data_IF_892416365847
#
_entry.id   IF_892416365847
#
_cell.length_a   1.000
_cell.length_b   1.000
_cell.length_c   1.000
_cell.angle_alpha   90.00
_cell.angle_beta   90.00
_cell.angle_gamma   90.00
#
_symmetry.space_group_name_H-M   'P 1'
#
loop_
_entity.id
_entity.type
_entity.pdbx_description
1 polymer ?
#
# COMPACT_ATOMS: atom_id res chain seq x y z
N UNK A 1 7.52 18.29 1.87
CA UNK A 1 7.43 17.87 0.68
C UNK A 1 6.62 17.32 0.51
N UNK A 2 5.46 17.35 -0.05
CA UNK A 2 4.03 16.03 -0.68
C UNK A 2 4.86 15.15 -1.63
N UNK A 3 4.92 13.45 -1.81
CA UNK A 3 5.61 13.07 -2.74
C UNK A 3 4.39 12.00 -2.85
N UNK A 4 4.28 10.76 -4.41
CA UNK A 4 3.29 10.23 -4.40
C UNK A 4 4.36 8.84 -5.04
N UNK A 5 4.22 7.63 -4.10
CA UNK A 5 4.94 6.23 -4.90
C UNK A 5 3.00 5.64 -5.68
N UNK A 6 3.39 5.80 -7.07
CA UNK A 6 2.53 5.34 -8.01
C UNK A 6 3.18 3.60 -8.33
N UNK A 7 2.43 2.77 -8.07
CA UNK A 7 2.82 1.08 -8.36
C UNK A 7 2.40 1.20 -9.86
N UNK A 8 3.42 0.44 -11.06
CA UNK A 8 3.11 0.50 -12.65
C UNK A 8 3.42 -0.96 -12.20
N UNK A 9 2.13 -1.85 -13.61
CA UNK A 9 2.49 -3.30 -13.61
C UNK A 9 2.31 -2.96 -15.00
N UNK A 10 2.10 -2.58 -16.21
CA UNK A 10 1.84 -2.61 -17.42
C UNK A 10 2.21 -1.06 -18.11
N UNK A 11 2.40 -1.64 -19.63
CA UNK A 11 2.59 -0.54 -20.45
C UNK A 11 1.42 0.29 -20.85
N UNK A 12 -0.05 0.19 -20.19
CA UNK A 12 -0.87 0.53 -20.33
C UNK A 12 -1.03 2.03 -19.59
N UNK A 13 -0.75 3.26 -19.71
CA UNK A 13 -0.63 4.46 -18.99
C UNK A 13 -1.77 4.69 -18.88
N UNK A 14 -3.17 4.74 -19.47
CA UNK A 14 -3.99 4.87 -19.40
C UNK A 14 -4.46 5.05 -17.85
N UNK A 15 -4.79 3.65 -17.16
CA UNK A 15 -5.17 3.63 -15.72
C UNK A 15 -4.56 4.70 -14.96
N UNK A 16 -3.37 5.01 -15.14
CA UNK A 16 -2.65 5.98 -14.22
C UNK A 16 -2.41 7.42 -14.64
N UNK A 17 -3.08 7.92 -15.56
CA UNK A 17 -3.15 9.67 -16.10
C UNK A 17 -4.44 9.91 -14.81
N UNK A 18 -5.56 9.06 -14.85
CA UNK A 18 -6.59 9.26 -13.86
C UNK A 18 -6.06 9.78 -12.35
N UNK A 19 -4.83 8.80 -11.29
CA UNK A 19 -4.59 9.03 -10.44
C UNK A 19 -3.57 10.10 -10.15
N UNK A 20 -2.77 10.04 -11.14
CA UNK A 20 -1.46 11.32 -11.25
C UNK A 20 -2.12 12.82 -11.76
N UNK A 21 -3.66 12.53 -12.20
CA UNK A 21 -3.60 14.08 -12.47
C UNK A 21 -4.47 14.64 -10.96
N UNK A 22 -5.33 13.34 -10.03
CA UNK A 22 -5.96 13.81 -9.03
C UNK A 22 -4.66 14.18 -7.86
N UNK A 23 -3.91 13.80 -7.86
CA UNK A 23 -2.75 13.52 -7.25
C UNK A 23 -1.83 14.82 -6.96
N UNK A 24 -1.96 15.23 -8.13
CA UNK A 24 -1.17 16.21 -8.70
C UNK A 24 -2.25 17.94 -8.60
N UNK A 25 -3.67 18.02 -9.05
CA UNK A 25 -4.58 19.06 -8.89
C UNK A 25 -5.58 18.96 -7.64
N UNK A 26 -5.41 17.66 -6.63
CA UNK A 26 -6.54 18.01 -5.09
C UNK A 26 -5.57 17.58 -4.14
N UNK A 27 -4.12 16.83 -4.48
CA UNK A 27 -2.98 16.55 -3.29
C UNK A 27 -1.92 16.99 -2.89
N UNK A 28 -1.62 18.02 -4.37
CA UNK A 28 -0.71 18.99 -4.25
C UNK A 28 0.17 18.48 -4.19
N UNK A 29 0.35 17.14 -5.09
CA UNK A 29 2.02 16.37 -5.02
C UNK A 29 2.95 17.15 -5.60
N UNK A 30 4.47 16.66 -5.27
CA UNK A 30 5.38 17.84 -5.87
C UNK A 30 6.81 16.73 -6.50
N UNK A 31 6.41 15.70 -5.62
CA UNK A 31 7.60 14.60 -7.28
C UNK A 31 6.34 13.14 -6.78
N UNK A 32 6.40 12.54 -8.36
CA UNK A 32 6.12 11.67 -8.57
C UNK A 32 7.59 10.51 -8.62
N UNK A 33 7.02 9.44 -7.68
CA UNK A 33 8.14 7.88 -8.16
C UNK A 33 6.86 6.84 -8.62
N UNK A 34 7.69 5.91 -9.93
CA UNK A 34 6.97 5.32 -10.44
C UNK A 34 7.58 3.94 -9.83
N UNK A 35 7.02 3.14 -9.56
CA UNK A 35 7.42 1.53 -8.61
C UNK A 35 7.15 0.25 -9.44
N UNK A 36 8.08 0.05 -10.08
CA UNK A 36 7.91 -1.44 -11.10
C UNK A 36 8.73 -2.31 -10.07
N UNK A 37 7.45 -3.60 -9.64
CA UNK A 37 7.74 -4.68 -8.96
C UNK A 37 8.41 -6.14 -9.80
N UNK A 38 9.60 -6.25 -9.19
CA UNK A 38 10.05 -7.47 -10.51
C UNK A 38 10.18 -8.43 -9.60
N UNK A 39 10.07 -9.62 -9.81
CA UNK A 39 9.72 -10.90 -9.17
C UNK A 39 7.92 -11.48 -9.08
N UNK A 40 7.38 -10.44 -9.66
CA UNK A 40 6.09 -10.94 -9.13
C UNK A 40 4.91 -10.79 -10.28
N UNK A 41 5.61 -10.63 -12.02
CA UNK A 41 5.26 -10.17 -12.75
C UNK A 41 6.15 -10.59 -14.08
N UNK A 42 5.14 -11.73 -15.21
CA UNK A 42 6.02 -12.00 -15.66
C UNK A 42 6.83 -11.28 -17.07
N UNK A 43 6.50 -9.70 -17.41
CA UNK A 43 6.70 -8.09 -17.80
C UNK A 43 8.06 -7.88 -16.81
N UNK A 44 9.03 -7.56 -17.52
CA UNK A 44 9.92 -7.04 -17.06
C UNK A 44 10.16 -5.46 -16.87
N UNK A 45 10.78 -5.01 -16.42
CA UNK A 45 10.78 -3.37 -16.21
C UNK A 45 11.08 -2.78 -17.13
N UNK A 46 10.31 -1.55 -16.82
CA UNK A 46 10.38 -0.20 -17.88
C UNK A 46 11.05 0.48 -17.18
N UNK A 47 11.76 1.39 -17.89
CA UNK A 47 12.61 2.20 -17.61
C UNK A 47 12.56 3.58 -18.46
N UNK A 48 11.75 3.34 -18.95
CA UNK A 48 10.77 4.43 -20.00
C UNK A 48 9.40 4.89 -19.33
N UNK A 49 8.97 4.14 -18.85
CA UNK A 49 7.63 4.21 -17.95
C UNK A 49 7.51 6.47 -17.58
N UNK A 50 8.47 6.66 -17.91
CA UNK A 50 7.78 8.02 -17.58
C UNK A 50 8.04 9.13 -18.66
N UNK A 51 8.52 8.65 -19.56
CA UNK A 51 8.68 9.54 -21.04
C UNK A 51 7.04 9.01 -21.32
N UNK A 52 6.50 7.72 -21.40
CA UNK A 52 5.43 7.04 -22.10
C UNK A 52 4.34 7.80 -21.17
N UNK A 53 4.18 8.09 -19.64
CA UNK A 53 3.24 8.83 -19.18
C UNK A 53 3.10 9.83 -19.70
N UNK A 54 4.45 11.11 -19.62
CA UNK A 54 4.59 12.08 -19.79
C UNK A 54 3.86 12.68 -21.64
N UNK A 55 4.20 11.80 -22.35
CA UNK A 55 3.65 11.88 -23.85
C UNK A 55 2.36 11.43 -23.52
N UNK A 56 1.73 10.56 -23.08
CA UNK A 56 0.00 10.82 -23.08
C UNK A 56 -0.65 12.35 -22.49
N UNK A 57 0.36 13.01 -21.56
CA UNK A 57 -0.44 14.07 -20.76
C UNK A 57 -0.09 15.41 -21.91
N UNK A 58 1.02 15.13 -22.88
CA UNK A 58 1.04 16.22 -23.55
C UNK A 58 0.21 15.95 -24.82
N UNK A 59 -0.22 14.55 -25.53
CA UNK A 59 -1.29 14.28 -26.12
C UNK A 59 -2.18 14.79 -25.86
N UNK A 60 -3.15 14.52 -24.44
CA UNK A 60 -4.15 15.27 -23.75
C UNK A 60 -3.78 16.47 -24.32
N UNK A 61 -3.08 17.27 -23.96
CA UNK A 61 -2.92 18.69 -23.53
C UNK A 61 -2.57 19.39 -25.25
N UNK A 62 -3.15 18.42 -26.21
CA UNK A 62 -3.08 18.35 -27.66
C UNK A 62 -4.78 18.22 -27.99
N UNK A 63 -5.59 18.08 -27.06
CA UNK A 63 -6.75 17.43 -27.05
C UNK A 63 -7.20 15.97 -27.77
N UNK A 64 -5.84 15.22 -27.73
CA UNK A 64 -6.34 13.81 -28.07
C UNK A 64 -5.58 12.78 -27.11
N UNK A 65 -6.33 11.25 -26.88
CA UNK A 65 -6.44 10.28 -26.34
C UNK A 65 -6.63 9.09 -26.68
N UNK A 66 -5.61 8.27 -26.39
CA UNK A 66 -4.99 6.86 -26.89
C UNK A 66 -5.18 7.24 -28.68
N UNK A 67 -4.49 8.41 -29.19
CA UNK A 67 -4.30 8.72 -30.22
C UNK A 67 -5.04 9.03 -31.18
N UNK A 68 -6.52 9.45 -30.73
CA UNK A 68 -7.87 9.72 -31.15
C UNK A 68 -8.01 11.15 -31.00
N UNK A 69 -8.95 12.29 -31.92
CA UNK A 69 -9.21 13.92 -31.32
C UNK A 69 -10.45 13.34 -30.33
N UNK A 70 -9.84 13.59 -28.72
CA UNK A 70 -11.17 13.98 -27.85
C UNK A 70 -11.53 15.11 -27.34
N UNK A 71 -12.66 15.20 -27.00
CA UNK A 71 -13.14 16.15 -26.25
C UNK A 71 -12.91 16.41 -25.22
N UNK A 72 -11.35 17.12 -25.28
CA UNK A 72 -10.93 17.84 -23.62
C UNK A 72 -11.34 19.11 -23.86
N UNK A 73 -11.54 19.82 -22.92
CA UNK A 73 -12.23 21.45 -23.01
C UNK A 73 -10.30 21.83 -22.62
N UNK A 74 -10.48 23.27 -22.99
CA UNK A 74 -9.69 24.02 -23.21
C UNK A 74 -8.54 24.02 -22.05
N UNK A 75 -9.23 24.55 -20.85
CA UNK A 75 -8.95 24.32 -19.36
C UNK A 75 -8.34 23.08 -19.02
N UNK A 76 -8.74 21.85 -19.26
CA UNK A 76 -8.43 20.74 -19.20
C UNK A 76 -7.05 20.26 -19.97
N UNK A 77 -6.84 20.64 -20.80
CA UNK A 77 -5.73 20.97 -21.76
C UNK A 77 -5.03 21.43 -21.46
N UNK A 78 -4.69 22.73 -20.81
CA UNK A 78 -3.64 22.83 -20.09
C UNK A 78 -3.14 22.69 -18.72
N UNK A 79 -4.17 21.77 -17.66
CA UNK A 79 -3.95 20.79 -16.78
C UNK A 79 -2.82 19.92 -17.30
N UNK A 80 -3.30 19.47 -18.39
CA UNK A 80 -2.50 18.21 -19.39
C UNK A 80 -1.12 18.98 -19.45
N UNK A 81 -0.92 19.72 -20.18
CA UNK A 81 0.39 20.27 -20.07
C UNK A 81 1.04 20.93 -19.30
N UNK A 82 1.05 21.19 -18.28
CA UNK A 82 0.81 21.73 -17.25
C UNK A 82 1.52 20.55 -15.87
N UNK A 83 0.68 19.39 -16.80
CA UNK A 83 1.04 17.57 -15.76
C UNK A 83 2.27 16.92 -16.10
N UNK A 84 2.60 17.47 -18.10
CA UNK A 84 3.49 16.74 -18.66
C UNK A 84 4.73 17.20 -18.80
N UNK A 85 4.94 18.70 -18.59
CA UNK A 85 6.01 19.35 -18.11
C UNK A 85 6.57 19.18 -16.36
N UNK A 86 5.46 19.30 -15.50
CA UNK A 86 6.02 18.69 -14.29
C UNK A 86 6.43 17.46 -14.48
N UNK A 87 6.04 16.04 -15.21
CA UNK A 87 6.40 14.97 -14.71
C UNK A 87 7.94 14.97 -15.15
N UNK A 88 7.99 15.96 -16.55
CA UNK A 88 9.74 15.67 -17.22
C UNK A 88 10.65 16.22 -16.01
N UNK A 89 10.04 17.20 -15.42
CA UNK A 89 11.18 17.32 -14.36
C UNK A 89 11.29 17.05 -13.06
N UNK A 90 10.22 16.66 -12.24
CA UNK A 90 9.74 15.91 -11.19
C UNK A 90 9.13 14.49 -10.57
N UNK A 91 9.55 13.39 -11.79
CA UNK A 91 9.69 12.03 -11.66
C UNK A 91 10.36 11.24 -12.06
N UNK A 92 10.35 10.28 -11.44
CA UNK A 92 11.67 8.77 -11.55
C UNK A 92 10.88 7.66 -11.53
N UNK A 93 11.61 6.75 -12.28
CA UNK A 93 10.86 5.56 -12.32
C UNK A 93 12.00 4.66 -10.98
N UNK A 94 11.83 3.83 -10.40
CA UNK A 94 12.47 2.47 -9.44
C UNK A 94 12.37 1.08 -9.93
N UNK A 95 12.53 0.59 -9.93
CA UNK A 95 12.57 -1.18 -10.30
C UNK A 95 12.83 -1.46 -8.57
N UNK A 96 12.08 -2.38 -8.13
CA UNK A 96 11.91 -2.76 -6.84
C UNK A 96 11.64 -4.46 -6.55
N UNK A 97 12.66 -5.12 -6.38
CA UNK A 97 12.29 -6.34 -6.13
C UNK A 97 11.08 -6.75 -5.11
N UNK A 98 10.37 -7.45 -5.59
CA UNK A 98 9.11 -7.79 -4.31
C UNK A 98 9.52 -8.76 -3.15
N UNK A 99 10.53 -8.92 -2.50
CA UNK A 99 11.22 -9.04 -1.24
C UNK A 99 11.87 -8.00 -0.79
N UNK A 100 12.30 -6.96 -1.45
CA UNK A 100 12.94 -5.51 -0.98
C UNK A 100 11.91 -4.73 -0.81
N UNK A 101 10.60 -4.62 -1.37
CA UNK A 101 9.38 -3.56 -1.44
C UNK A 101 9.26 -3.42 -0.34
N UNK A 102 9.16 -4.23 1.01
CA UNK A 102 9.24 -3.69 2.57
C UNK A 102 9.60 -2.85 2.90
N UNK A 103 11.59 -3.34 2.93
CA UNK A 103 12.50 -2.18 3.42
C UNK A 103 12.14 -1.18 2.58
N UNK A 104 12.29 -0.81 0.93
CA UNK A 104 12.36 -0.05 0.51
C UNK A 104 11.16 1.45 0.50
N UNK A 105 9.72 1.00 0.92
CA UNK A 105 8.43 1.70 1.33
C UNK A 105 8.92 2.47 2.80
N UNK A 106 9.47 1.45 3.62
CA UNK A 106 9.76 1.83 5.14
C UNK A 106 10.70 2.82 5.21
N UNK A 107 11.83 3.04 3.81
CA UNK A 107 12.52 4.01 3.73
C UNK A 107 12.09 5.38 3.07
N UNK A 108 11.33 5.07 1.93
CA UNK A 108 10.31 6.40 1.34
C UNK A 108 9.51 7.06 2.62
N UNK A 109 8.69 6.09 3.37
CA UNK A 109 8.25 6.48 4.41
C UNK A 109 8.87 7.23 5.73
N UNK A 110 10.17 6.93 5.85
CA UNK A 110 10.92 7.81 6.63
C UNK A 110 11.36 9.14 6.24
N UNK A 111 11.81 9.15 4.80
CA UNK A 111 12.20 10.14 4.25
C UNK A 111 10.54 11.56 4.25
N UNK A 112 9.81 11.54 4.22
CA UNK A 112 8.58 12.27 4.32
C UNK A 112 7.63 12.00 5.54
N UNK A 113 7.16 13.29 5.73
CA UNK A 113 6.00 13.47 6.95
C UNK A 113 5.14 12.78 6.71
N UNK A 114 4.03 12.56 7.72
CA UNK A 114 3.04 11.79 7.90
C UNK A 114 1.67 12.48 6.98
N UNK A 115 1.13 11.85 6.29
CA UNK A 115 0.28 12.10 5.49
C UNK A 115 0.89 13.04 4.11
N UNK A 116 2.12 13.35 4.13
CA UNK A 116 2.79 13.81 2.77
C UNK A 116 2.90 12.69 1.99
N UNK A 117 2.99 11.70 2.16
CA UNK A 117 3.54 10.54 1.37
C UNK A 117 1.97 9.75 0.69
N UNK A 118 1.73 9.92 -0.76
CA UNK A 118 0.69 9.38 -1.09
C UNK A 118 1.33 8.07 -2.11
N UNK A 119 0.73 7.23 -1.18
CA UNK A 119 1.03 5.34 -2.20
C UNK A 119 -0.14 4.84 -3.20
N UNK A 120 -0.13 5.08 -4.46
CA UNK A 120 -1.03 4.54 -5.25
C UNK A 120 -0.80 3.40 -5.80
N UNK A 121 -2.20 2.54 -5.84
CA UNK A 121 -1.95 1.28 -6.61
C UNK A 121 -2.92 0.90 -7.52
N UNK A 122 -3.09 1.63 -8.17
CA UNK A 122 -4.61 1.89 -9.28
C UNK A 122 -4.37 0.87 -10.30
N UNK A 123 -2.77 0.60 -10.95
CA UNK A 123 -2.93 -0.17 -11.74
C UNK A 123 -2.25 -1.41 -11.58
N UNK A 124 -2.65 -1.77 -10.38
CA UNK A 124 -1.61 -2.71 -9.62
C UNK A 124 -2.91 -4.12 -10.10
N UNK A 125 -2.82 -5.44 -10.44
CA UNK A 125 -3.53 -6.74 -10.36
C UNK A 125 -3.53 -6.88 -8.92
N UNK A 126 -5.14 -7.38 -8.58
CA UNK A 126 -5.40 -7.71 -6.97
C UNK A 126 -4.80 -7.69 -6.45
N UNK A 127 -4.06 -8.94 -6.39
CA UNK A 127 -3.26 -9.80 -5.56
C UNK A 127 -2.05 -8.84 -5.46
N UNK A 128 -1.06 -8.19 -6.42
CA UNK A 128 -0.56 -7.78 -6.04
C UNK A 128 -0.41 -6.43 -4.77
N UNK A 129 -1.63 -5.84 -5.72
CA UNK A 129 -2.35 -4.60 -4.57
C UNK A 129 -2.51 -5.34 -3.31
N UNK A 130 -3.04 -5.87 -3.06
CA UNK A 130 -3.19 -6.80 -1.89
C UNK A 130 -1.84 -6.32 -1.04
N UNK A 131 -0.67 -7.17 -1.55
CA UNK A 131 0.58 -7.54 -0.99
C UNK A 131 1.01 -5.86 -0.76
N UNK A 132 1.18 -4.56 -1.78
CA UNK A 132 1.73 -3.57 -1.27
C UNK A 132 0.78 -2.78 -0.35
N UNK A 133 -0.49 -3.18 -0.38
CA UNK A 133 -1.33 -2.64 0.89
C UNK A 133 -0.89 -2.94 2.46
N UNK A 134 -0.71 -4.21 2.54
CA UNK A 134 -0.56 -4.65 3.83
C UNK A 134 1.05 -4.47 4.34
N UNK A 135 1.90 -4.60 3.11
CA UNK A 135 3.24 -3.85 3.48
C UNK A 135 2.69 -2.14 4.37
N UNK A 136 2.21 -1.64 3.10
CA UNK A 136 2.14 0.03 3.46
C UNK A 136 1.03 0.12 5.23
N UNK A 137 0.40 -0.68 5.28
CA UNK A 137 -0.50 -1.12 6.73
C UNK A 137 0.91 -1.39 8.03
N UNK A 138 1.72 -2.12 7.82
CA UNK A 138 2.01 -2.59 8.66
C UNK A 138 3.28 -1.34 8.48
N UNK A 139 3.57 -0.40 8.19
CA UNK A 139 4.33 0.77 8.22
C UNK A 139 3.85 1.97 8.51
N UNK A 140 1.96 1.77 8.57
CA UNK A 140 1.37 3.06 8.84
C UNK A 140 1.23 3.87 7.73
N UNK A 141 1.02 3.53 6.36
CA UNK A 141 1.04 4.26 5.51
C UNK A 141 -0.91 3.96 4.79
N UNK A 142 -1.12 4.69 4.34
CA UNK A 142 -2.40 4.95 3.73
C UNK A 142 -1.88 4.45 2.42
N UNK A 143 -2.96 3.62 1.82
CA UNK A 143 -2.62 3.15 0.21
C UNK A 143 -4.23 3.53 0.01
N UNK A 144 -4.21 3.82 -1.91
CA UNK A 144 -5.11 5.02 -2.40
C UNK A 144 -4.97 3.95 -3.70
N UNK A 145 -6.23 3.93 -4.41
CA UNK A 145 -6.76 4.07 -5.30
C UNK A 145 -7.52 4.60 -6.28
N UNK A 146 -7.73 4.75 -7.96
CA UNK A 146 -8.56 5.67 -8.60
C UNK A 146 -9.91 4.65 -8.90
N UNK A 147 -10.63 4.79 -8.37
CA UNK A 147 -11.67 4.17 -8.85
C UNK A 147 -12.92 4.67 -9.70
N UNK A 148 -13.42 4.37 -11.04
CA UNK A 148 -14.46 4.73 -11.61
C UNK A 148 -15.84 3.93 -11.24
N UNK A 149 -16.62 5.04 -10.72
CA UNK A 149 -17.66 4.04 -10.40
C UNK A 149 -18.52 3.79 -11.59
N UNK A 150 -18.31 3.79 -12.86
CA UNK A 150 -18.84 2.99 -14.24
C UNK A 150 -17.79 2.82 -15.17
N UNK A 151 -18.24 1.97 -15.78
CA UNK A 151 -17.22 1.51 -16.65
C UNK A 151 -16.93 2.24 -17.86
N UNK A 152 -15.32 2.24 -17.95
CA UNK A 152 -15.14 3.39 -19.79
C UNK A 152 -16.13 3.07 -20.49
N UNK A 153 -16.40 4.30 -20.90
CA UNK A 153 -16.91 4.16 -22.40
C UNK A 153 -15.67 3.91 -23.51
N UNK A 154 -16.08 2.71 -24.63
CA UNK A 154 -15.37 2.36 -25.21
C UNK A 154 -15.14 3.00 -26.43
N UNK A 155 -16.32 3.95 -26.48
CA UNK A 155 -16.36 4.59 -27.84
C UNK A 155 -16.10 6.20 -27.45
N UNK A 156 -15.84 6.79 -26.32
CA UNK A 156 -15.79 7.85 -25.96
C UNK A 156 -14.81 7.83 -24.34
N UNK A 157 -13.65 7.06 -24.59
CA UNK A 157 -12.91 6.64 -23.39
C UNK A 157 -12.43 8.32 -22.75
N UNK A 158 -12.46 9.04 -23.38
CA UNK A 158 -11.81 10.41 -22.63
C UNK A 158 -12.96 10.79 -21.44
N UNK A 159 -14.36 10.46 -21.85
CA UNK A 159 -15.36 10.77 -20.97
C UNK A 159 -15.06 10.31 -19.33
N UNK A 160 -14.24 9.18 -19.37
CA UNK A 160 -13.55 8.86 -18.38
C UNK A 160 -12.43 9.18 -17.63
N UNK A 161 -11.71 10.41 -18.37
CA UNK A 161 -10.87 11.37 -17.72
C UNK A 161 -11.13 12.17 -16.01
N UNK A 162 -10.02 11.81 -15.32
CA UNK A 162 -10.43 12.65 -14.35
C UNK A 162 -10.92 14.23 -14.22
N UNK A 163 -10.69 15.19 -15.57
CA UNK A 163 -11.17 16.04 -15.37
C UNK A 163 -12.28 16.31 -16.09
N UNK A 164 -12.77 15.09 -16.60
CA UNK A 164 -14.17 15.16 -17.52
C UNK A 164 -15.28 14.69 -16.35
N UNK A 165 -14.56 13.88 -15.36
CA UNK A 165 -15.71 13.50 -14.28
C UNK A 165 -16.47 14.36 -13.09
N UNK A 166 -17.37 14.25 -13.25
CA UNK A 166 -18.06 14.73 -11.55
C UNK A 166 -17.50 14.33 -10.63
N UNK A 167 -17.79 14.84 -9.42
CA UNK A 167 -17.59 14.75 -7.95
C UNK A 167 -18.23 12.91 -7.43
N UNK A 168 -18.71 12.77 -8.50
CA UNK A 168 -19.83 11.94 -7.89
C UNK A 168 -19.68 10.16 -9.18
N UNK A 169 -18.12 10.67 -9.57
CA UNK A 169 -18.59 9.43 -10.67
C UNK A 169 -17.10 8.48 -10.71
N UNK A 170 -16.28 9.20 -9.44
CA UNK A 170 -15.30 8.02 -8.90
C UNK A 170 -14.92 8.58 -7.84
N UNK A 171 -14.14 7.53 -7.12
CA UNK A 171 -13.97 7.64 -5.89
C UNK A 171 -12.37 7.25 -5.97
N UNK A 172 -11.44 7.86 -5.01
CA UNK A 172 -10.00 7.86 -4.35
C UNK A 172 -9.63 7.55 -2.91
N UNK A 173 -10.52 6.23 -2.38
CA UNK A 173 -10.60 6.18 -0.94
C UNK A 173 -9.37 6.19 -0.84
N UNK A 174 -9.08 6.17 0.46
CA UNK A 174 -8.07 4.99 1.47
C UNK A 174 -8.31 3.48 1.51
N UNK A 175 -7.92 2.57 0.85
CA UNK A 175 -8.42 1.36 1.10
C UNK A 175 -7.80 0.87 2.20
N UNK A 176 -7.21 1.62 3.22
CA UNK A 176 -6.68 1.43 4.83
C UNK A 176 -8.44 1.65 5.44
N UNK A 177 -9.01 2.42 4.64
CA UNK A 177 -10.77 2.69 5.67
C UNK A 177 -11.74 2.14 5.23
N UNK A 178 -11.28 0.84 4.34
CA UNK A 178 -12.78 -0.05 3.68
C UNK A 178 -12.84 -0.54 4.90
N UNK A 179 -14.12 -0.52 5.36
CA UNK A 179 -14.80 -1.29 6.32
C UNK A 179 -14.49 -2.78 6.73
N UNK A 180 -14.48 -3.79 5.40
CA UNK A 180 -13.63 -5.13 5.07
C UNK A 180 -12.43 -5.52 5.18
N UNK A 181 -11.88 -4.18 5.07
CA UNK A 181 -9.90 -3.94 5.09
C UNK A 181 -9.84 -3.71 6.72
N UNK A 182 -10.94 -3.05 6.92
CA UNK A 182 -10.37 -2.69 8.37
C UNK A 182 -11.15 -3.75 9.73
N UNK A 183 -12.00 -4.67 9.27
CA UNK A 183 -12.17 -5.86 9.69
C UNK A 183 -10.85 -6.55 9.69
N UNK A 184 -10.31 -7.22 9.18
CA UNK A 184 -8.96 -7.73 8.60
C UNK A 184 -7.95 -7.41 9.53
N UNK A 185 -7.62 -6.09 9.32
CA UNK A 185 -6.66 -5.78 10.15
C UNK A 185 -7.06 -5.82 11.35
N UNK A 186 -8.21 -5.42 12.30
CA UNK A 186 -8.18 -5.76 13.31
C UNK A 186 -8.13 -7.14 13.74
N UNK A 187 -8.31 -8.26 13.21
CA UNK A 187 -8.18 -9.56 13.23
C UNK A 187 -6.49 -9.70 13.44
N UNK A 188 -5.61 -8.95 12.38
CA UNK A 188 -4.22 -9.66 12.17
C UNK A 188 -3.24 -8.53 13.30
N UNK A 189 -4.21 -7.60 13.98
CA UNK A 189 -3.12 -6.52 15.03
C UNK A 189 -3.32 -7.26 16.37
N UNK A 190 -4.83 -8.17 16.19
CA UNK A 190 -4.97 -8.69 17.55
C UNK A 190 -4.34 -9.87 17.78
N UNK A 191 -4.12 -10.87 16.40
CA UNK A 191 -2.70 -11.86 16.56
C UNK A 191 -1.36 -11.67 16.99
N UNK A 192 -1.20 -10.35 16.08
CA UNK A 192 0.03 -9.55 16.85
C UNK A 192 0.13 -9.31 18.02
N UNK A 193 -0.50 -8.99 18.56
CA UNK A 193 -0.54 -8.72 20.00
C UNK A 193 -0.56 -9.71 21.08
N UNK A 194 -1.04 -10.92 20.55
CA UNK A 194 -1.35 -12.00 21.52
C UNK A 194 0.11 -12.65 21.00
N UNK A 195 0.42 -12.91 20.28
CA UNK A 195 2.13 -13.22 20.02
C UNK A 195 2.84 -12.57 20.58
N UNK A 196 3.14 -11.37 20.63
CA UNK A 196 4.01 -10.26 21.27
C UNK A 196 3.93 -10.74 22.95
N UNK A 197 2.36 -10.78 23.60
CA UNK A 197 1.47 -11.20 24.60
C UNK A 197 2.30 -12.81 25.06
N UNK A 198 2.46 -14.20 24.16
CA UNK A 198 2.67 -15.11 24.33
C UNK A 198 4.32 -14.95 24.80
N UNK A 199 4.80 -13.90 23.61
CA UNK A 199 7.03 -14.22 23.82
C UNK A 199 7.10 -13.83 24.68
N UNK A 200 6.43 -12.53 25.36
CA UNK A 200 6.70 -11.75 26.94
C UNK A 200 6.24 -12.78 28.04
N UNK A 201 5.60 -13.31 27.92
CA UNK A 201 5.08 -14.35 28.84
C UNK A 201 6.08 -15.69 28.75
N UNK A 202 6.18 -15.90 27.78
CA UNK A 202 7.61 -17.12 27.67
C UNK A 202 8.81 -16.13 28.16
N UNK A 203 9.62 -15.24 27.98
CA UNK A 203 10.56 -14.59 28.48
C UNK A 203 10.66 -14.58 30.14
N UNK A 204 9.82 -14.19 30.71
CA UNK A 204 9.39 -14.03 32.02
C UNK A 204 9.07 -15.25 32.38
N UNK A 205 8.73 -16.57 31.68
CA UNK A 205 8.99 -17.48 32.54
C UNK A 205 9.93 -18.11 32.52
N UNK A 206 10.96 -18.43 30.95
CA UNK A 206 12.39 -18.50 31.00
C UNK A 206 12.85 -17.86 32.20
N UNK A 207 12.98 -16.68 32.70
CA UNK A 207 13.71 -15.65 33.61
C UNK A 207 13.78 -16.63 35.00
N UNK A 208 12.10 -16.56 35.08
CA UNK A 208 11.55 -17.31 36.01
C UNK A 208 12.59 -18.43 36.47
N UNK A 209 12.70 -19.34 35.65
CA UNK A 209 13.14 -20.47 35.42
C UNK A 209 14.62 -20.22 36.22
N UNK A 210 15.71 -19.48 35.35
CA UNK A 210 16.89 -19.40 35.62
C UNK A 210 17.44 -18.79 36.97
N UNK A 211 16.10 -18.21 37.60
CA UNK A 211 16.00 -17.51 38.76
C UNK A 211 16.02 -19.03 40.12
N UNK A 212 14.98 -19.90 39.68
CA UNK A 212 14.81 -20.98 40.38
C UNK A 212 15.82 -22.04 40.43
N UNK A 213 16.44 -22.56 39.33
CA UNK A 213 17.52 -23.08 38.78
C UNK A 213 18.94 -23.12 40.00
N UNK A 214 19.22 -21.45 39.91
CA UNK A 214 20.58 -20.48 40.40
C UNK A 214 19.69 -20.78 42.03
N UNK A 215 19.13 -20.62 42.37
CA UNK A 215 18.41 -20.30 43.84
C UNK A 215 18.29 -21.92 44.27
N UNK A 216 17.65 -23.05 43.96
CA UNK A 216 17.43 -24.31 43.94
C UNK A 216 18.10 -25.28 43.57
N UNK A 217 19.66 -25.22 43.25
CA UNK A 217 20.36 -26.29 42.13
C UNK A 217 20.21 -28.02 42.76
N UNK A 218 19.75 -28.07 44.12
CA UNK A 218 19.27 -29.33 44.52
C UNK A 218 18.21 -30.51 43.83
N UNK A 219 17.45 -29.32 43.43
CA UNK A 219 15.72 -29.89 42.79
C UNK A 219 15.51 -30.00 41.83
N UNK A 220 16.10 -29.78 40.54
CA UNK A 220 16.27 -29.50 39.23
C UNK A 220 14.79 -29.72 38.49
N UNK A 221 14.33 -31.40 38.68
CA UNK A 221 13.42 -31.61 38.26
C UNK A 221 11.72 -30.52 38.46
N UNK A 222 11.73 -30.48 39.87
CA UNK A 222 10.67 -29.52 40.74
C UNK A 222 10.52 -28.37 39.49
N UNK A 223 11.87 -27.87 39.74
CA UNK A 223 11.65 -27.06 38.33
C UNK A 223 10.91 -26.90 36.90
N UNK A 224 11.29 -27.96 36.51
CA UNK A 224 11.42 -28.35 35.64
C UNK A 224 9.56 -28.17 35.30
N UNK A 225 9.13 -29.24 36.38
CA UNK A 225 7.58 -29.48 36.39
C UNK A 225 6.61 -27.96 36.61
N UNK A 226 7.06 -27.70 37.27
CA UNK A 226 6.66 -25.98 37.65
C UNK A 226 6.90 -25.21 36.40
N UNK A 227 7.61 -25.33 35.60
CA UNK A 227 7.69 -25.01 34.40
C UNK A 227 7.10 -25.13 33.28
N UNK A 228 6.66 -26.53 33.53
CA UNK A 228 5.68 -27.28 32.36
C UNK A 228 4.47 -27.14 33.22
N UNK A 229 4.06 -27.04 33.48
CA UNK A 229 2.58 -26.62 34.87
C UNK A 229 2.68 -24.98 34.30
N UNK A 230 3.17 -23.77 34.40
CA UNK A 230 3.35 -22.46 33.91
C UNK A 230 3.24 -22.28 32.22
N UNK A 231 3.66 -23.16 31.76
CA UNK A 231 3.37 -23.11 30.33
C UNK A 231 2.13 -23.48 29.72
N UNK A 232 1.89 -24.84 30.66
CA UNK A 232 0.28 -25.36 29.76
C UNK A 232 -0.53 -24.26 30.49
N UNK A 233 -0.08 -24.33 31.69
CA UNK A 233 -1.54 -22.83 32.18
C UNK A 233 -1.73 -21.93 31.34
N UNK A 234 -0.66 -21.04 30.47
CA UNK A 234 -0.40 -20.08 29.69
C UNK A 234 -1.06 -20.13 28.47
N UNK A 235 -0.44 -21.33 28.17
CA UNK A 235 -1.01 -22.21 26.62
C UNK A 235 -2.81 -22.34 26.70
N UNK A 236 -3.32 -22.72 27.82
CA UNK A 236 -4.48 -23.06 27.99
C UNK A 236 -5.56 -21.90 28.14
N UNK A 237 -4.69 -20.90 29.06
CA UNK A 237 -5.39 -19.58 29.16
C UNK A 237 -5.96 -18.71 27.77
N UNK A 238 -4.38 -18.60 27.48
CA UNK A 238 -4.75 -18.36 26.07
C UNK A 238 -5.30 -18.92 24.51
N UNK A 239 -5.42 -20.19 24.79
CA UNK A 239 -6.55 -21.15 23.79
C UNK A 239 -7.82 -20.61 24.51
N UNK A 240 -8.06 -20.57 25.99
CA UNK A 240 -9.51 -20.30 26.35
C UNK A 240 -9.78 -18.91 25.83
N UNK A 241 -8.90 -18.21 25.98
CA UNK A 241 -9.51 -16.43 25.64
C UNK A 241 -9.76 -16.55 24.00
N UNK A 242 -9.31 -17.19 22.95
CA UNK A 242 -9.38 -17.42 21.69
C UNK A 242 -10.52 -17.64 21.48
N UNK A 243 -11.01 -19.18 22.13
CA UNK A 243 -12.14 -19.91 22.15
C UNK A 243 -13.18 -19.07 22.22
N UNK A 244 -13.37 -18.11 23.62
CA UNK A 244 -14.56 -17.86 23.77
C UNK A 244 -15.05 -16.42 23.20
N UNK A 245 -13.91 -15.64 22.79
CA UNK A 245 -13.99 -14.69 21.29
C UNK A 245 -14.76 -15.18 20.43
N UNK A 246 -14.25 -16.79 19.44
CA UNK A 246 -14.81 -17.09 18.54
C UNK A 246 -16.37 -17.77 18.25
N UNK A 247 -17.06 -17.49 19.72
CA UNK A 247 -18.54 -17.75 20.08
C UNK A 247 -19.33 -16.75 20.15
N UNK A 248 -18.96 -15.16 19.62
CA UNK A 248 -19.67 -14.40 19.60
C UNK A 248 -19.18 -13.36 18.19
#
# INVERSE_FOLDING_TARGET
>A
MSAALVFICSDHVGPYVNAVSYLRDKRGVASFTFIFITGALVEGPRTDFVESITAAFESLGEGRYLGRPAHVDEKSQARYRETAEFLDCRSSVKVVPLEDLAGYISREAKSVKLGQLAIDVTGLPKVLAAHVMLICLAVGRQVHTFELRQRTNPKAPELSLYHALSAGDFDYPSLARDPAVLASVRQLVHVKRATWAIVVVSLIGMASLAVLIAVDAKNPALAIVGLAANVIGIAGGTLQAITIYKGK
#
